data_IF_531868894965
#
_entry.id   IF_531868894965
#
_cell.length_a   1.000
_cell.length_b   1.000
_cell.length_c   1.000
_cell.angle_alpha   90.00
_cell.angle_beta   90.00
_cell.angle_gamma   90.00
#
_symmetry.space_group_name_H-M   'P 1'
#
loop_
_entity.id
_entity.type
_entity.pdbx_description
1 polymer ?
#
# COMPACT_ATOMS: atom_id res chain seq x y z
N UNK A 1 -34.42 -28.52 -23.22
CA UNK A 1 -33.65 -29.97 -23.33
C UNK A 1 -34.19 -31.26 -23.91
N UNK A 2 -35.59 -31.32 -23.30
CA UNK A 2 -36.00 -32.37 -23.08
C UNK A 2 -37.32 -32.79 -23.79
N UNK A 3 -37.61 -31.96 -24.37
CA UNK A 3 -39.32 -31.81 -25.29
C UNK A 3 -39.95 -32.53 -26.16
N UNK A 4 -39.32 -33.79 -26.19
CA UNK A 4 -39.87 -34.74 -27.13
C UNK A 4 -39.96 -36.18 -25.96
N UNK A 5 -39.43 -35.44 -24.89
CA UNK A 5 -39.29 -36.72 -23.64
C UNK A 5 -40.18 -36.34 -22.73
N UNK A 6 -40.13 -35.02 -21.91
CA UNK A 6 -41.01 -34.54 -21.05
C UNK A 6 -42.25 -33.32 -21.74
N UNK A 7 -43.19 -34.15 -21.88
CA UNK A 7 -44.22 -33.48 -23.20
C UNK A 7 -45.41 -32.42 -22.04
N UNK A 8 -45.35 -33.33 -20.34
CA UNK A 8 -46.39 -32.77 -20.24
C UNK A 8 -45.96 -31.63 -18.94
N UNK A 9 -46.22 -30.22 -18.94
CA UNK A 9 -45.75 -29.29 -18.40
C UNK A 9 -47.26 -28.97 -17.23
N UNK A 10 -47.68 -29.56 -17.03
CA UNK A 10 -49.19 -28.97 -16.01
C UNK A 10 -48.98 -29.23 -14.55
N UNK A 11 -49.51 -28.36 -14.22
CA UNK A 11 -49.63 -28.41 -12.38
C UNK A 11 -49.61 -30.08 -11.70
N UNK A 12 -50.38 -30.64 -12.45
CA UNK A 12 -49.94 -32.25 -11.44
C UNK A 12 -48.98 -33.09 -11.87
N UNK A 13 -48.20 -32.85 -12.71
CA UNK A 13 -46.67 -32.94 -12.83
C UNK A 13 -45.71 -33.12 -11.43
N UNK A 14 -45.36 -33.98 -10.71
CA UNK A 14 -44.10 -33.96 -9.63
C UNK A 14 -43.17 -33.23 -10.22
N UNK A 15 -42.66 -33.24 -11.32
CA UNK A 15 -41.47 -33.03 -12.38
C UNK A 15 -41.79 -31.73 -12.23
N UNK A 16 -42.57 -30.80 -12.87
CA UNK A 16 -43.09 -29.91 -12.54
C UNK A 16 -43.12 -29.05 -11.17
N UNK A 17 -43.24 -29.65 -10.01
CA UNK A 17 -43.48 -29.57 -8.33
C UNK A 17 -42.11 -29.41 -8.05
N UNK A 18 -40.74 -30.35 -8.60
CA UNK A 18 -39.91 -30.02 -8.06
C UNK A 18 -39.23 -29.04 -8.43
N UNK A 19 -39.60 -28.56 -10.06
CA UNK A 19 -38.56 -27.45 -10.60
C UNK A 19 -39.30 -26.47 -10.08
N UNK A 20 -40.32 -26.08 -9.84
CA UNK A 20 -41.10 -25.03 -8.88
C UNK A 20 -40.23 -24.35 -7.25
N UNK A 21 -40.41 -25.84 -6.39
CA UNK A 21 -39.87 -25.80 -5.62
C UNK A 21 -38.04 -25.24 -5.08
N UNK A 22 -37.10 -25.72 -6.50
CA UNK A 22 -35.76 -25.72 -6.86
C UNK A 22 -35.58 -23.86 -6.87
N UNK A 23 -36.57 -23.81 -8.15
CA UNK A 23 -37.05 -21.93 -8.53
C UNK A 23 -37.06 -21.22 -7.34
N UNK A 24 -37.92 -21.49 -6.18
CA UNK A 24 -38.36 -20.91 -5.38
C UNK A 24 -36.97 -21.32 -4.00
N UNK A 25 -36.50 -22.05 -3.92
CA UNK A 25 -35.10 -21.97 -2.79
C UNK A 25 -33.68 -21.15 -3.76
N UNK A 26 -33.88 -21.00 -4.99
CA UNK A 26 -33.19 -20.10 -5.41
C UNK A 26 -33.18 -18.91 -5.50
N UNK A 27 -35.11 -18.34 -5.64
CA UNK A 27 -35.23 -17.22 -5.10
C UNK A 27 -34.43 -16.35 -3.55
N UNK A 28 -34.23 -17.71 -2.52
CA UNK A 28 -33.83 -16.93 -0.88
C UNK A 28 -32.08 -16.92 -1.72
N UNK A 29 -31.97 -17.76 -2.33
CA UNK A 29 -30.34 -17.04 -2.36
C UNK A 29 -30.13 -15.98 -3.08
N UNK A 30 -30.99 -16.00 -4.19
CA UNK A 30 -30.95 -14.24 -5.18
C UNK A 30 -31.34 -13.18 -4.07
N UNK A 31 -32.13 -13.49 -3.08
CA UNK A 31 -32.71 -12.68 -2.08
C UNK A 31 -31.22 -11.86 -0.68
N UNK A 32 -30.73 -13.50 -0.67
CA UNK A 32 -29.44 -13.44 -0.25
C UNK A 32 -28.62 -12.75 -0.66
N UNK A 33 -28.18 -12.81 -1.70
CA UNK A 33 -27.27 -11.83 -2.72
C UNK A 33 -27.69 -10.67 -2.79
N UNK A 34 -28.55 -10.36 -2.61
CA UNK A 34 -29.04 -8.44 -2.43
C UNK A 34 -28.79 -7.48 -1.61
N UNK A 35 -28.23 -8.16 -0.64
CA UNK A 35 -28.19 -7.41 0.59
C UNK A 35 -26.65 -6.66 0.28
N UNK A 36 -26.45 -5.29 1.23
CA UNK A 36 -25.46 -4.22 0.74
C UNK A 36 -24.10 -4.93 0.72
N UNK A 37 -23.38 -4.48 0.17
CA UNK A 37 -21.96 -4.94 0.53
C UNK A 37 -21.59 -4.49 2.01
N UNK A 38 -21.52 -3.93 2.73
CA UNK A 38 -21.08 -3.39 4.08
C UNK A 38 -21.65 -4.28 4.49
N UNK A 39 -22.92 -5.01 4.42
CA UNK A 39 -23.49 -6.23 5.29
C UNK A 39 -22.10 -7.46 5.08
N UNK A 40 -21.59 -7.77 3.72
CA UNK A 40 -21.27 -8.87 3.45
C UNK A 40 -19.67 -8.85 4.12
N UNK A 41 -19.47 -7.39 4.34
CA UNK A 41 -17.81 -7.26 4.72
C UNK A 41 -17.84 -6.99 6.28
N UNK A 42 -19.16 -7.05 6.97
CA UNK A 42 -19.13 -7.04 8.41
C UNK A 42 -19.15 -7.93 8.49
N UNK A 43 -17.99 -8.32 10.26
CA UNK A 43 -18.05 -9.59 11.17
C UNK A 43 -18.83 -9.55 11.68
N UNK A 44 -19.57 -10.84 12.54
CA UNK A 44 -20.42 -11.17 13.44
C UNK A 44 -20.80 -10.27 14.64
N UNK A 45 -19.71 -8.95 14.59
CA UNK A 45 -19.91 -7.89 15.82
C UNK A 45 -20.45 -7.12 15.22
N UNK A 46 -20.97 -7.09 13.49
CA UNK A 46 -21.38 -5.87 13.50
C UNK A 46 -20.65 -4.82 12.68
N UNK A 47 -19.15 -5.01 12.54
CA UNK A 47 -18.17 -4.14 12.08
C UNK A 47 -17.19 -4.51 11.29
N UNK A 48 -17.01 -3.71 10.29
CA UNK A 48 -16.31 -3.76 9.06
C UNK A 48 -14.84 -3.50 9.83
N UNK A 49 -13.77 -4.57 9.11
CA UNK A 49 -12.66 -5.01 10.06
C UNK A 49 -11.54 -4.40 8.53
N UNK A 50 -11.92 -2.98 8.23
CA UNK A 50 -10.75 -1.97 7.85
C UNK A 50 -9.44 -2.54 7.98
N UNK A 51 -8.96 -2.91 8.35
CA UNK A 51 -7.15 -3.23 8.33
C UNK A 51 -6.83 -4.35 7.70
N UNK A 52 -7.94 -5.32 8.42
CA UNK A 52 -7.86 -6.88 7.66
C UNK A 52 -7.87 -6.63 6.13
N UNK A 53 -9.04 -5.63 5.94
CA UNK A 53 -9.58 -5.63 4.43
C UNK A 53 -8.57 -4.82 3.43
N UNK A 54 -7.77 -4.69 4.02
CA UNK A 54 -6.83 -3.51 3.45
C UNK A 54 -7.86 -2.06 2.84
N UNK A 55 -9.12 -1.85 3.73
CA UNK A 55 -9.79 -0.44 3.18
C UNK A 55 -9.07 0.52 3.98
N UNK A 56 -9.03 1.12 3.70
CA UNK A 56 -7.77 2.74 4.57
C UNK A 56 -8.93 3.94 3.64
N UNK A 57 -9.15 4.52 4.68
CA UNK A 57 -10.08 5.74 4.86
C UNK A 57 -9.08 6.82 3.84
N UNK A 58 -10.08 7.46 3.30
CA UNK A 58 -9.77 8.96 2.59
C UNK A 58 -8.65 9.96 2.76
N UNK A 59 -8.77 10.37 4.23
CA UNK A 59 -7.28 10.97 4.77
C UNK A 59 -6.35 10.23 4.74
N UNK A 60 -6.16 8.68 4.63
CA UNK A 60 -4.97 8.04 4.48
C UNK A 60 -4.18 7.77 3.32
N UNK A 61 -5.43 8.12 2.42
CA UNK A 61 -5.10 7.94 0.80
C UNK A 61 -4.66 8.70 -0.49
N UNK A 62 -5.75 9.83 0.07
CA UNK A 62 -6.19 10.69 -1.07
C UNK A 62 -4.97 12.24 -0.55
N UNK A 63 -3.82 11.91 0.23
CA UNK A 63 -3.14 13.55 0.62
C UNK A 63 -2.30 13.53 -0.39
N UNK A 64 -2.79 14.82 -0.57
CA UNK A 64 -1.85 15.54 -1.47
C UNK A 64 -0.21 15.61 -1.35
N UNK A 65 0.66 15.19 -2.24
CA UNK A 65 1.72 15.18 -2.00
C UNK A 65 2.86 16.38 -2.17
N UNK A 66 3.21 17.19 -2.06
CA UNK A 66 3.98 18.54 -2.53
C UNK A 66 4.87 18.22 -3.39
N UNK A 67 4.49 18.75 -4.58
CA UNK A 67 5.47 18.95 -6.04
C UNK A 67 5.58 19.85 -6.89
N UNK A 68 5.33 21.20 -6.31
CA UNK A 68 5.48 22.50 -6.65
C UNK A 68 6.48 23.12 -5.77
N UNK A 69 6.93 24.39 -6.25
CA UNK A 69 7.45 25.34 -4.78
C UNK A 69 6.69 25.92 -4.00
N UNK A 70 5.32 26.49 -4.68
CA UNK A 70 4.52 27.15 -3.84
C UNK A 70 3.55 26.06 -2.96
N UNK A 71 3.24 24.53 -3.24
CA UNK A 71 2.89 24.04 -2.55
C UNK A 71 3.85 23.04 -1.16
N UNK A 72 5.30 23.18 -1.81
CA UNK A 72 6.22 22.85 -0.11
C UNK A 72 6.13 24.08 0.39
N UNK A 73 6.06 25.18 0.07
CA UNK A 73 6.16 26.68 0.62
C UNK A 73 4.88 26.51 1.59
N UNK A 74 3.65 26.08 1.76
CA UNK A 74 2.71 25.58 1.97
C UNK A 74 2.67 24.66 2.98
N UNK A 75 2.91 23.61 2.46
CA UNK A 75 3.20 22.16 2.92
C UNK A 75 4.17 22.64 4.17
N UNK A 76 5.48 22.84 4.30
CA UNK A 76 6.01 23.00 5.50
C UNK A 76 6.38 23.96 6.47
N UNK A 77 5.19 24.87 6.16
CA UNK A 77 4.43 26.60 6.80
C UNK A 77 3.80 25.81 7.64
N UNK A 78 2.58 24.63 6.93
CA UNK A 78 1.91 24.53 7.99
C UNK A 78 2.33 23.41 9.36
N UNK A 79 3.22 23.09 8.96
CA UNK A 79 4.13 21.29 9.78
C UNK A 79 5.23 21.80 10.13
N UNK A 80 6.12 23.11 10.07
CA UNK A 80 7.08 23.40 10.39
C UNK A 80 6.73 24.19 11.86
N UNK A 81 7.69 23.73 13.30
CA UNK A 81 7.05 24.34 14.54
C UNK A 81 7.90 24.23 15.18
N UNK A 82 8.39 25.16 15.96
CA UNK A 82 8.83 25.06 17.48
C UNK A 82 8.14 25.02 18.56
N UNK A 83 8.14 23.88 19.80
CA UNK A 83 7.38 23.29 20.76
C UNK A 83 8.13 23.77 22.18
N UNK A 84 7.57 24.07 23.00
CA UNK A 84 7.66 24.39 24.54
C UNK A 84 7.17 23.36 24.99
N UNK A 85 7.58 22.27 25.09
CA UNK A 85 7.37 21.09 25.51
C UNK A 85 6.31 20.56 26.82
N UNK A 86 6.91 21.65 27.96
CA UNK A 86 6.35 21.94 29.19
C UNK A 86 4.91 22.83 29.43
N UNK A 87 5.08 23.75 28.48
CA UNK A 87 3.27 24.72 28.09
C UNK A 87 3.11 24.15 26.73
N UNK A 88 3.49 23.33 26.10
CA UNK A 88 3.20 22.78 24.85
C UNK A 88 2.22 23.84 23.68
N UNK A 89 2.88 24.76 24.12
CA UNK A 89 2.94 26.07 23.18
C UNK A 89 3.90 26.27 21.84
N UNK A 90 3.32 26.26 20.77
CA UNK A 90 3.95 26.13 19.19
C UNK A 90 4.21 27.23 18.47
N UNK A 91 5.68 27.81 18.00
CA UNK A 91 5.80 29.04 17.56
C UNK A 91 5.75 28.30 15.65
N UNK A 92 5.58 28.84 14.78
CA UNK A 92 5.22 28.71 13.42
C UNK A 92 6.09 29.47 12.51
N UNK A 93 6.71 29.33 11.60
CA UNK A 93 6.74 30.01 10.42
C UNK A 93 5.75 31.04 10.15
N UNK A 94 6.41 32.54 9.61
CA UNK A 94 5.00 33.10 8.84
C UNK A 94 5.19 33.42 7.67
N UNK A 95 6.58 32.85 7.00
CA UNK A 95 6.62 32.54 5.71
C UNK A 95 7.58 31.69 5.63
N UNK A 96 7.29 31.26 4.53
CA UNK A 96 8.57 29.38 3.86
C UNK A 96 8.50 30.91 2.70
N UNK A 97 10.10 30.24 1.80
CA UNK A 97 10.49 30.66 0.51
C UNK A 97 10.97 29.30 -0.36
N UNK A 98 10.43 29.21 -1.28
CA UNK A 98 11.74 28.21 -2.06
C UNK A 98 11.88 28.85 -3.24
N UNK A 99 13.03 28.58 -3.64
CA UNK A 99 13.78 28.97 -5.27
C UNK A 99 14.71 28.58 -5.72
N UNK A 100 15.05 28.46 -6.72
CA UNK A 100 15.81 27.54 -7.21
C UNK A 100 17.05 28.01 -7.17
N UNK A 101 18.33 27.61 -7.64
CA UNK A 101 19.47 27.86 -8.02
C UNK A 101 20.07 27.89 -9.32
N UNK A 102 21.45 28.18 -9.76
CA UNK A 102 21.53 27.84 -10.74
C UNK A 102 21.69 26.87 -11.40
N UNK A 103 22.03 25.49 -10.82
CA UNK A 103 22.40 24.21 -10.61
C UNK A 103 21.16 23.49 -10.17
N UNK A 104 19.91 24.39 -10.71
CA UNK A 104 18.94 23.29 -10.33
C UNK A 104 18.39 23.02 -9.07
N UNK A 105 19.24 23.26 -7.16
CA UNK A 105 18.38 23.06 -6.35
C UNK A 105 17.91 23.88 -5.79
N UNK A 106 16.97 24.00 -4.28
CA UNK A 106 16.37 25.09 -3.82
C UNK A 106 17.41 25.63 -2.90
N UNK A 107 17.03 26.87 -2.72
CA UNK A 107 17.61 28.07 -1.90
C UNK A 107 16.15 28.06 -1.01
N UNK A 108 15.94 27.91 0.27
CA UNK A 108 14.84 27.87 1.21
C UNK A 108 14.96 28.83 2.07
N UNK A 109 14.28 29.68 2.14
CA UNK A 109 14.30 30.68 3.24
C UNK A 109 13.60 30.46 4.43
N UNK A 110 13.35 30.55 5.44
CA UNK A 110 11.96 30.47 6.43
C UNK A 110 12.10 31.95 7.82
N UNK A 111 11.02 32.61 7.69
CA UNK A 111 10.81 34.00 7.97
C UNK A 111 10.24 33.63 9.44
N UNK A 112 10.96 33.81 10.85
CA UNK A 112 10.34 33.26 12.07
C UNK A 112 9.58 35.20 12.41
N UNK A 113 8.89 35.52 13.61
CA UNK A 113 8.48 36.53 14.09
C UNK A 113 9.90 36.59 15.33
N UNK A 114 9.65 37.92 15.81
CA UNK A 114 11.14 37.54 16.97
C UNK A 114 12.55 38.46 16.84
N UNK A 115 13.22 38.31 17.40
CA UNK A 115 14.96 38.03 17.29
C UNK A 115 14.93 36.33 16.90
N UNK A 116 16.65 37.20 16.61
CA UNK A 116 17.59 35.61 16.65
C UNK A 116 17.78 34.54 17.84
N UNK A 117 17.43 33.45 17.45
CA UNK A 117 17.36 32.33 18.73
C UNK A 117 17.93 30.73 18.09
N UNK A 118 18.94 30.33 19.10
CA UNK A 118 19.67 29.52 18.47
C UNK A 118 18.70 28.53 19.01
N UNK A 119 18.02 28.50 19.84
CA UNK A 119 16.88 26.97 20.25
C UNK A 119 15.98 26.73 19.15
N UNK A 120 15.62 27.72 19.38
CA UNK A 120 14.47 28.14 17.50
C UNK A 120 14.87 27.20 16.56
N UNK A 121 16.15 28.37 16.07
CA UNK A 121 16.67 28.13 14.75
C UNK A 121 16.79 26.18 14.44
N UNK A 122 17.68 25.49 16.10
CA UNK A 122 17.61 24.31 15.89
C UNK A 122 16.27 23.15 15.86
N UNK A 123 15.87 23.45 16.33
CA UNK A 123 14.39 22.84 16.46
C UNK A 123 13.84 22.67 15.23
N UNK A 124 13.55 24.05 14.63
CA UNK A 124 12.86 24.33 13.02
C UNK A 124 14.02 23.85 12.12
N UNK A 125 15.62 23.64 12.04
CA UNK A 125 16.01 23.01 10.99
C UNK A 125 15.88 21.78 11.43
N UNK A 126 15.81 20.91 12.44
CA UNK A 126 15.64 19.50 12.37
C UNK A 126 14.78 18.91 12.01
N UNK A 127 13.06 20.06 11.95
CA UNK A 127 12.12 19.24 12.05
C UNK A 127 11.89 19.56 10.00
N UNK A 128 12.40 20.85 9.79
CA UNK A 128 12.36 20.89 8.32
C UNK A 128 13.17 19.68 7.91
N UNK A 129 14.74 19.52 8.13
CA UNK A 129 15.23 18.17 7.52
C UNK A 129 14.36 17.03 7.43
N UNK A 130 14.03 16.37 8.87
CA UNK A 130 13.10 15.62 9.26
C UNK A 130 12.17 15.09 8.08
N UNK A 131 11.07 16.30 7.51
CA UNK A 131 10.16 16.24 6.82
C UNK A 131 10.53 16.14 5.43
N UNK A 132 11.70 16.93 5.09
CA UNK A 132 11.78 16.96 3.64
C UNK A 132 12.64 15.99 3.44
N UNK A 133 12.91 15.05 3.99
CA UNK A 133 13.80 13.73 3.99
C UNK A 133 12.35 12.26 3.48
N UNK A 134 11.23 13.18 3.84
CA UNK A 134 9.87 11.94 3.39
C UNK A 134 9.25 12.93 2.11
N UNK A 135 8.97 14.57 2.20
CA UNK A 135 7.69 14.79 1.81
C UNK A 135 8.56 15.43 0.24
N UNK A 136 9.77 15.21 -0.05
CA UNK A 136 10.49 15.64 -1.49
C UNK A 136 10.15 14.61 -2.40
N UNK A 137 10.34 15.31 -3.66
CA UNK A 137 10.49 15.04 -4.99
C UNK A 137 11.58 13.98 -5.23
N UNK A 138 11.85 12.55 -5.58
CA UNK A 138 13.38 12.28 -5.69
C UNK A 138 13.88 13.16 -6.79
N UNK A 139 15.47 13.20 -6.25
CA UNK A 139 16.03 13.89 -7.45
C UNK A 139 16.23 15.44 -6.49
N UNK A 140 15.21 15.89 -5.66
CA UNK A 140 14.93 17.26 -4.97
C UNK A 140 16.23 17.73 -4.06
N UNK A 141 17.13 18.35 -4.25
CA UNK A 141 17.59 19.08 -3.39
C UNK A 141 18.15 20.23 -2.60
N UNK A 142 18.07 20.80 -1.65
CA UNK A 142 18.14 21.75 -0.79
C UNK A 142 19.74 22.37 -0.45
N UNK A 143 20.19 23.29 -1.51
CA UNK A 143 21.88 23.68 -1.23
C UNK A 143 21.81 24.56 -0.29
N UNK A 144 20.97 25.12 0.20
CA UNK A 144 21.26 26.44 0.90
C UNK A 144 19.57 26.47 1.98
N UNK A 145 19.78 26.35 3.11
CA UNK A 145 18.91 26.92 4.51
C UNK A 145 18.51 27.69 5.11
N UNK A 146 18.70 28.95 5.15
CA UNK A 146 18.25 30.17 6.34
C UNK A 146 17.26 30.54 6.71
N UNK A 147 17.49 31.43 8.16
CA UNK A 147 16.26 31.53 9.03
C UNK A 147 16.43 32.76 9.17
N UNK A 148 15.07 33.66 9.15
CA UNK A 148 15.26 34.84 8.90
C UNK A 148 14.12 35.70 10.06
N UNK A 149 14.48 36.68 10.51
CA UNK A 149 14.14 37.15 11.44
C UNK A 149 13.44 38.63 11.30
N UNK A 150 11.81 38.77 11.37
CA UNK A 150 11.29 39.79 11.20
C UNK A 150 10.98 40.94 11.88
N UNK A 151 11.53 41.01 13.33
CA UNK A 151 11.27 41.69 14.75
C UNK A 151 10.09 41.20 15.14
N UNK A 152 9.60 42.30 16.43
CA UNK A 152 8.34 41.62 17.07
C UNK A 152 8.87 40.68 18.01
N UNK A 153 7.96 40.31 18.78
CA UNK A 153 7.94 39.34 20.07
C UNK A 153 7.52 37.90 19.03
N UNK A 154 8.17 36.50 19.30
CA UNK A 154 7.70 35.37 19.03
C UNK A 154 6.36 35.11 19.28
N UNK A 155 5.13 34.65 18.39
CA UNK A 155 3.84 34.72 18.78
C UNK A 155 4.42 33.11 19.05
N UNK A 156 3.85 32.57 20.71
CA UNK A 156 3.81 31.32 20.85
C UNK A 156 2.22 30.87 21.31
N UNK A 157 2.04 30.23 20.13
CA UNK A 157 0.15 30.15 20.36
C UNK A 157 0.02 28.11 21.20
N UNK A 158 -1.44 28.11 21.85
CA UNK A 158 -1.63 26.89 21.82
C UNK A 158 -2.24 26.37 20.80
N UNK A 159 -1.60 25.18 20.93
CA UNK A 159 -2.19 24.39 19.53
C UNK A 159 -3.77 24.18 20.04
N UNK A 160 -4.12 23.57 20.57
CA UNK A 160 -5.50 23.17 20.77
C UNK A 160 -6.24 24.05 20.33
N UNK A 161 -5.96 25.19 19.87
CA UNK A 161 -6.51 26.95 19.19
C UNK A 161 -6.66 26.53 17.98
N UNK A 162 -5.64 25.63 17.01
CA UNK A 162 -5.27 26.03 15.15
C UNK A 162 -5.40 24.37 14.87
N UNK A 163 -6.30 23.99 15.33
CA UNK A 163 -6.51 22.31 15.19
C UNK A 163 -7.02 21.94 13.55
N UNK A 164 -7.32 23.17 12.87
CA UNK A 164 -7.55 23.02 11.76
C UNK A 164 -6.45 22.32 10.57
N UNK A 165 -5.42 22.60 11.06
CA UNK A 165 -4.25 22.29 9.87
C UNK A 165 -3.90 20.43 10.49
N UNK A 166 -4.40 19.62 9.05
CA UNK A 166 -4.24 17.84 9.17
C UNK A 166 -2.29 17.78 9.39
N UNK A 167 -1.91 17.10 10.77
CA UNK A 167 -0.85 16.92 10.96
C UNK A 167 -0.55 15.20 10.61
N UNK A 168 0.22 14.56 10.04
CA UNK A 168 0.19 13.36 9.98
C UNK A 168 1.57 12.68 10.84
N UNK A 169 2.04 13.34 11.30
CA UNK A 169 3.36 12.91 11.91
C UNK A 169 2.80 13.01 13.79
N UNK A 170 1.94 13.70 14.47
CA UNK A 170 1.55 13.37 15.58
C UNK A 170 0.53 12.05 15.65
N UNK A 171 0.82 10.87 16.40
CA UNK A 171 -0.26 9.68 16.23
C UNK A 171 -1.68 9.70 16.82
N UNK A 172 -2.25 10.78 17.30
CA UNK A 172 -3.67 10.87 17.75
C UNK A 172 -3.94 12.06 17.42
N UNK A 173 -5.09 12.66 16.77
CA UNK A 173 -6.48 13.41 17.08
C UNK A 173 -7.60 13.05 16.17
N UNK A 174 -8.57 12.71 17.03
CA UNK A 174 -9.81 11.69 16.80
C UNK A 174 -10.44 13.02 16.26
N UNK A 175 -10.39 13.58 14.83
CA UNK A 175 -11.66 13.81 14.38
C UNK A 175 -12.08 12.44 13.73
N UNK A 176 -13.15 11.50 14.33
CA UNK A 176 -13.23 9.83 13.61
C UNK A 176 -13.76 10.06 12.76
N UNK A 177 -13.13 9.79 11.01
CA UNK A 177 -13.56 10.04 10.01
C UNK A 177 -14.92 8.75 10.27
N UNK A 178 -15.97 8.97 9.74
CA UNK A 178 -17.02 8.57 9.90
C UNK A 178 -17.45 6.67 8.96
N UNK A 179 -16.70 5.89 9.37
CA UNK A 179 -16.21 4.89 8.40
C UNK A 179 -17.95 4.00 8.06
N UNK A 180 -17.98 3.56 6.75
CA UNK A 180 -19.32 2.96 6.75
C UNK A 180 -19.81 1.95 7.79
N UNK A 181 -20.76 1.45 8.40
CA UNK A 181 -20.71 0.28 8.88
C UNK A 181 -21.92 -0.99 8.47
N UNK A 182 -21.69 -2.13 8.89
CA UNK A 182 -22.19 -3.20 7.85
C UNK A 182 -23.32 -3.71 9.25
N UNK A 183 -24.60 -4.45 8.78
CA UNK A 183 -25.01 -5.44 9.87
C UNK A 183 -24.28 -6.95 9.20
N UNK A 184 -24.15 -7.54 9.93
CA UNK A 184 -24.24 -9.10 9.76
C UNK A 184 -25.51 -9.54 9.74
N UNK A 185 -25.63 -10.27 8.37
CA UNK A 185 -26.78 -11.20 8.24
C UNK A 185 -26.70 -12.72 8.72
N UNK A 186 -27.01 -13.39 9.04
CA UNK A 186 -26.84 -14.77 9.16
C UNK A 186 -27.38 -15.06 7.96
N UNK A 187 -26.70 -15.54 7.02
CA UNK A 187 -26.58 -15.78 5.88
C UNK A 187 -27.38 -17.54 5.77
N UNK A 188 -26.48 -18.18 6.05
CA UNK A 188 -26.27 -19.76 6.31
C UNK A 188 -27.33 -20.61 6.71
N UNK A 189 -28.37 -20.02 7.55
CA UNK A 189 -29.76 -20.78 7.61
C UNK A 189 -30.58 -20.67 6.95
N UNK A 190 -30.90 -21.86 6.22
CA UNK A 190 -31.36 -22.53 4.97
C UNK A 190 -32.35 -23.66 5.41
N UNK A 191 -33.33 -23.20 4.77
CA UNK A 191 -34.49 -24.47 4.95
C UNK A 191 -34.32 -25.74 4.08
N UNK A 192 -34.10 -26.80 4.35
CA UNK A 192 -33.86 -28.04 3.22
C UNK A 192 -35.33 -28.02 2.35
N UNK A 193 -35.16 -28.22 1.13
CA UNK A 193 -35.67 -28.03 -0.10
C UNK A 193 -36.66 -28.75 0.00
N UNK A 194 -36.55 -29.95 0.44
CA UNK A 194 -37.98 -31.08 0.61
C UNK A 194 -38.86 -30.09 1.80
N UNK A 195 -38.58 -29.39 2.88
CA UNK A 195 -39.28 -28.89 3.66
C UNK A 195 -40.56 -27.91 2.90
N UNK A 196 -39.84 -27.68 1.62
CA UNK A 196 -41.04 -26.80 0.54
C UNK A 196 -42.17 -27.35 0.23
N UNK A 197 -42.31 -28.77 0.18
CA UNK A 197 -42.80 -29.70 -0.53
C UNK A 197 -44.24 -29.63 0.26
N UNK A 198 -45.68 -29.82 -0.27
CA UNK A 198 -46.48 -30.56 0.75
C UNK A 198 -46.20 -31.80 0.84
N UNK A 199 -46.89 -31.84 2.26
CA UNK A 199 -46.78 -32.96 2.86
C UNK A 199 -47.25 -34.33 2.29
N UNK A 200 -47.72 -34.63 1.32
CA UNK A 200 -47.83 -35.93 0.70
C UNK A 200 -46.44 -36.22 -0.14
N UNK A 201 -45.46 -35.54 0.03
CA UNK A 201 -44.11 -35.61 -0.58
C UNK A 201 -43.26 -36.01 0.73
N UNK A 202 -43.20 -35.32 1.61
CA UNK A 202 -42.60 -35.42 2.32
C UNK A 202 -43.23 -36.52 3.56
N UNK A 203 -44.17 -37.17 3.71
CA UNK A 203 -44.87 -38.69 4.21
C UNK A 203 -44.54 -39.81 3.62
N UNK A 204 -44.30 -40.90 3.55
CA UNK A 204 -44.23 -42.17 2.72
C UNK A 204 -43.01 -42.75 2.24
N UNK A 205 -43.37 -43.78 1.32
CA UNK A 205 -41.57 -44.59 0.88
C UNK A 205 -41.27 -43.66 -0.56
N UNK A 206 -41.62 -43.03 -0.63
CA UNK A 206 -41.29 -41.48 -1.80
C UNK A 206 -40.26 -40.72 -1.01
N UNK A 207 -40.47 -40.12 -0.11
CA UNK A 207 -40.29 -38.83 0.61
C UNK A 207 -37.83 -39.18 0.64
N UNK A 208 -37.49 -40.68 1.15
CA UNK A 208 -36.18 -40.96 1.53
C UNK A 208 -35.68 -40.87 0.26
N UNK A 209 -36.59 -40.96 -0.72
CA UNK A 209 -35.67 -41.55 -2.54
C UNK A 209 -35.87 -39.76 -3.25
N UNK A 210 -36.60 -38.67 -3.02
CA UNK A 210 -36.96 -37.56 -3.13
C UNK A 210 -36.24 -36.73 -2.23
N UNK A 211 -35.41 -37.00 -1.14
CA UNK A 211 -34.70 -36.32 -0.26
C UNK A 211 -33.37 -36.42 -0.89
N UNK A 212 -32.65 -37.63 -1.48
CA UNK A 212 -31.36 -38.43 -1.92
C UNK A 212 -31.15 -37.68 -3.08
N UNK A 213 -32.37 -37.34 -3.97
CA UNK A 213 -32.06 -36.60 -5.35
C UNK A 213 -32.02 -35.32 -5.46
N UNK A 214 -32.73 -34.45 -4.28
CA UNK A 214 -32.46 -33.10 -4.07
C UNK A 214 -31.06 -32.78 -3.08
N UNK A 215 -30.56 -33.91 -2.36
CA UNK A 215 -28.80 -33.39 -1.60
C UNK A 215 -28.10 -32.85 -2.53
N UNK A 216 -27.94 -33.37 -3.51
CA UNK A 216 -26.51 -33.01 -4.29
C UNK A 216 -26.78 -31.10 -4.82
N UNK A 217 -28.50 -30.98 -5.31
CA UNK A 217 -28.49 -29.40 -5.03
C UNK A 217 -28.17 -28.89 -4.16
N UNK A 218 -28.60 -29.39 -2.71
CA UNK A 218 -29.01 -28.34 -1.53
C UNK A 218 -27.12 -28.75 -1.24
N UNK A 219 -26.46 -29.41 -1.55
CA UNK A 219 -24.81 -29.64 -1.16
C UNK A 219 -24.90 -28.36 -1.85
N UNK A 220 -24.66 -28.22 -3.40
CA UNK A 220 -24.16 -26.63 -4.12
C UNK A 220 -24.82 -25.62 -3.33
N UNK A 221 -25.75 -25.25 -2.59
CA UNK A 221 -26.34 -24.27 -2.37
C UNK A 221 -25.65 -23.78 -1.08
N UNK A 222 -25.81 -24.98 -0.29
CA UNK A 222 -25.08 -25.00 0.91
C UNK A 222 -23.11 -24.42 1.08
N UNK A 223 -22.98 -24.57 0.01
CA UNK A 223 -21.42 -24.59 -0.55
C UNK A 223 -21.57 -22.90 -0.95
N UNK A 224 -22.46 -22.73 -1.51
CA UNK A 224 -22.60 -21.01 -1.98
C UNK A 224 -22.54 -20.01 -0.78
N UNK A 225 -23.23 -20.42 0.19
CA UNK A 225 -23.58 -19.47 1.17
C UNK A 225 -22.48 -19.67 1.99
N UNK A 226 -21.63 -21.04 2.14
CA UNK A 226 -20.45 -21.34 3.25
C UNK A 226 -19.56 -19.64 2.56
N UNK A 227 -19.66 -19.42 1.02
CA UNK A 227 -18.67 -18.89 0.49
C UNK A 227 -19.06 -17.40 0.88
N UNK A 228 -20.73 -16.72 0.73
CA UNK A 228 -21.23 -16.01 1.49
C UNK A 228 -20.52 -15.81 2.49
N UNK A 229 -20.53 -16.39 3.54
CA UNK A 229 -20.84 -15.94 5.34
C UNK A 229 -19.33 -15.98 5.37
N UNK A 230 -18.37 -16.13 4.76
CA UNK A 230 -17.03 -15.86 4.84
C UNK A 230 -16.55 -14.96 4.12
N UNK A 231 -17.31 -14.24 3.15
CA UNK A 231 -17.11 -13.17 2.30
C UNK A 231 -15.95 -12.04 3.05
N UNK A 232 -15.90 -11.43 3.57
CA UNK A 232 -14.78 -10.78 4.83
C UNK A 232 -13.22 -11.69 4.61
N UNK A 233 -13.52 -12.90 4.57
CA UNK A 233 -11.83 -13.63 4.52
C UNK A 233 -11.54 -13.59 3.27
N UNK A 234 -12.39 -14.00 2.44
CA UNK A 234 -11.63 -13.57 0.93
C UNK A 234 -10.91 -12.06 0.62
N UNK A 235 -11.26 -11.56 1.44
CA UNK A 235 -10.33 -10.41 0.94
C UNK A 235 -9.29 -9.67 1.81
N UNK A 236 -9.26 -10.57 3.24
CA UNK A 236 -8.74 -10.44 4.26
C UNK A 236 -7.25 -10.67 4.07
N UNK A 237 -6.13 -9.87 4.75
CA UNK A 237 -4.41 -9.94 4.70
C UNK A 237 -4.23 -10.52 6.05
N UNK A 238 -4.73 -10.38 7.30
CA UNK A 238 -4.96 -10.86 8.15
C UNK A 238 -5.05 -12.51 8.47
N UNK A 239 -4.04 -13.25 8.72
CA UNK A 239 -4.36 -15.03 8.90
C UNK A 239 -2.66 -15.34 9.02
N UNK A 240 -2.70 -15.62 10.45
CA UNK A 240 -2.39 -17.13 10.60
C UNK A 240 -3.90 -17.71 10.13
N UNK A 241 -4.15 -18.45 9.28
CA UNK A 241 -5.34 -19.51 9.74
C UNK A 241 -5.66 -20.52 8.33
N UNK A 242 -6.21 -21.52 8.46
CA UNK A 242 -6.76 -22.43 8.22
C UNK A 242 -6.10 -23.23 6.57
N UNK A 243 -5.39 -23.78 6.65
CA UNK A 243 -5.14 -25.21 5.37
C UNK A 243 -6.14 -24.96 4.32
N UNK A 244 -7.45 -24.78 4.54
CA UNK A 244 -8.63 -24.96 3.23
C UNK A 244 -8.57 -23.65 2.73
N UNK A 245 -8.63 -22.42 3.02
CA UNK A 245 -8.35 -21.22 2.26
C UNK A 245 -7.31 -21.49 1.50
N UNK A 246 -6.09 -22.22 2.15
CA UNK A 246 -4.30 -22.18 1.47
C UNK A 246 -4.72 -23.40 0.06
N UNK A 247 -5.45 -24.20 0.32
CA UNK A 247 -6.24 -25.03 -1.20
C UNK A 247 -5.91 -24.27 -2.24
N UNK A 248 -5.98 -23.22 -2.47
CA UNK A 248 -5.71 -22.71 -3.99
C UNK A 248 -5.31 -21.21 -3.56
N UNK A 249 -3.70 -21.01 -3.20
CA UNK A 249 -3.03 -20.05 -3.55
C UNK A 249 -3.12 -18.80 -4.73
N UNK A 250 -4.00 -19.60 -5.69
CA UNK A 250 -3.69 -18.60 -7.21
C UNK A 250 -4.89 -18.15 -7.21
N UNK A 251 -6.37 -18.61 -6.00
CA UNK A 251 -7.60 -17.97 -5.90
C UNK A 251 -7.00 -16.71 -5.02
N UNK A 252 -6.12 -16.71 -3.95
CA UNK A 252 -5.89 -15.76 -3.39
C UNK A 252 -5.79 -15.17 -3.78
N UNK A 253 -4.29 -15.22 -4.83
CA UNK A 253 -3.70 -14.15 -5.26
C UNK A 253 -4.29 -13.47 -6.53
N UNK A 254 -5.37 -14.19 -6.92
CA UNK A 254 -6.64 -13.07 -7.48
C UNK A 254 -7.39 -12.21 -7.07
N UNK A 255 -7.79 -12.56 -5.91
CA UNK A 255 -7.86 -11.71 -4.77
C UNK A 255 -7.14 -10.49 -4.21
N UNK A 256 -6.00 -10.45 -4.23
CA UNK A 256 -5.07 -9.54 -3.82
C UNK A 256 -4.86 -8.67 -5.24
N UNK A 257 -4.63 -9.39 -6.22
CA UNK A 257 -4.69 -8.28 -7.46
C UNK A 257 -5.89 -7.53 -7.50
N UNK A 258 -6.84 -8.03 -7.45
CA UNK A 258 -8.25 -7.07 -7.45
C UNK A 258 -7.97 -5.70 -6.25
N UNK A 259 -7.75 -6.39 -4.85
CA UNK A 259 -7.66 -5.27 -3.97
C UNK A 259 -6.49 -4.33 -3.93
N UNK A 260 -5.31 -4.37 -4.74
CA UNK A 260 -3.76 -3.47 -4.92
C UNK A 260 -4.55 -2.65 -6.50
N UNK A 261 -5.69 -3.66 -7.50
CA UNK A 261 -5.88 -2.86 -8.44
C UNK A 261 -7.20 -1.46 -8.27
N UNK A 262 -7.75 -1.57 -7.17
CA UNK A 262 -8.73 -0.72 -6.33
C UNK A 262 -8.13 0.61 -6.31
N UNK A 263 -6.21 0.98 -5.66
CA UNK A 263 -5.34 1.71 -5.45
C UNK A 263 -4.96 1.81 -6.67
N UNK A 264 -5.20 1.32 -8.04
CA UNK A 264 -4.08 1.74 -9.23
C UNK A 264 -3.23 0.67 -9.17
N UNK A 265 -2.64 -0.46 -8.32
CA UNK A 265 -1.19 -1.22 -8.25
C UNK A 265 -1.39 -2.49 -9.07
N UNK A 266 -0.78 -2.62 -9.89
CA UNK A 266 -0.24 -3.89 -10.18
C UNK A 266 1.27 -4.43 -10.51
N UNK A 267 1.16 -5.61 -9.49
CA UNK A 267 2.61 -6.23 -9.18
C UNK A 267 3.47 -6.84 -10.82
N UNK A 268 4.67 -6.23 -10.85
CA UNK A 268 5.56 -7.40 -12.08
C UNK A 268 5.53 -8.27 -11.68
N UNK A 269 5.28 -9.45 -13.57
CA UNK A 269 5.28 -10.54 -13.59
C UNK A 269 6.65 -11.56 -13.96
N UNK A 270 7.40 -11.74 -12.81
CA UNK A 270 9.32 -11.86 -12.95
C UNK A 270 9.11 -13.84 -13.04
N UNK A 271 9.75 -14.02 -13.81
CA UNK A 271 9.83 -15.62 -13.95
C UNK A 271 10.55 -15.98 -13.03
N UNK A 272 11.19 -15.60 -11.80
CA UNK A 272 12.00 -15.78 -10.64
C UNK A 272 11.65 -16.14 -9.19
N UNK A 273 10.14 -15.81 -9.61
CA UNK A 273 9.47 -15.51 -8.31
C UNK A 273 8.22 -16.71 -8.07
N UNK A 274 8.08 -17.23 -7.41
CA UNK A 274 7.52 -18.25 -6.64
C UNK A 274 6.03 -17.51 -6.29
N UNK A 275 4.91 -18.00 -6.76
CA UNK A 275 3.64 -17.83 -6.24
C UNK A 275 3.29 -17.51 -4.68
N UNK A 276 3.88 -18.15 -3.87
CA UNK A 276 4.25 -18.01 -2.59
C UNK A 276 4.72 -16.79 -1.81
N UNK A 277 5.60 -16.27 -2.39
CA UNK A 277 6.70 -15.29 -2.08
C UNK A 277 5.69 -14.02 -2.60
N UNK A 278 5.50 -14.08 -3.99
CA UNK A 278 4.29 -12.94 -4.15
C UNK A 278 3.47 -12.67 -3.09
N UNK A 279 2.62 -13.69 -3.31
CA UNK A 279 1.00 -13.37 -2.07
C UNK A 279 2.22 -12.97 -1.23
N UNK A 280 2.91 -13.57 -0.15
CA UNK A 280 3.41 -13.00 0.96
C UNK A 280 3.99 -11.07 0.48
N UNK A 281 4.79 -11.26 -0.13
CA UNK A 281 4.63 -9.47 -0.78
C UNK A 281 3.37 -8.74 -0.78
N UNK A 282 2.66 -9.00 -1.67
CA UNK A 282 1.15 -8.60 -1.80
C UNK A 282 0.72 -8.35 -0.41
N UNK A 283 0.34 -9.11 0.14
CA UNK A 283 -0.07 -8.84 1.61
C UNK A 283 0.76 -7.70 2.30
N UNK A 284 2.08 -7.79 2.13
CA UNK A 284 3.41 -6.81 2.95
C UNK A 284 3.08 -5.49 2.70
N UNK A 285 2.75 -5.49 1.11
CA UNK A 285 2.33 -3.72 0.16
C UNK A 285 1.38 -3.72 1.12
N UNK A 286 0.01 -4.58 0.89
CA UNK A 286 -1.41 -4.05 1.16
C UNK A 286 -1.32 -3.40 2.37
N UNK A 287 -0.39 -4.09 3.55
CA UNK A 287 -0.50 -3.43 5.11
C UNK A 287 -0.04 -2.13 5.30
N UNK A 288 0.95 -1.94 4.47
CA UNK A 288 1.62 -1.22 4.18
C UNK A 288 1.20 0.09 3.25
N UNK A 289 -0.03 -0.63 2.86
CA UNK A 289 -0.13 0.05 1.09
C UNK A 289 -0.17 2.01 1.64
N UNK A 290 -0.86 2.78 2.09
CA UNK A 290 -1.08 4.47 2.37
C UNK A 290 0.34 4.85 2.50
N UNK A 291 1.17 4.81 2.90
CA UNK A 291 2.31 5.04 3.01
C UNK A 291 3.35 4.67 1.98
N UNK A 292 3.12 3.41 0.94
CA UNK A 292 4.18 3.24 -0.29
C UNK A 292 3.67 3.82 -1.55
N UNK A 293 2.17 4.32 -1.46
CA UNK A 293 1.94 4.78 -2.11
C UNK A 293 2.10 6.90 -2.19
N UNK A 294 2.38 6.94 -0.96
CA UNK A 294 2.52 8.38 -0.48
C UNK A 294 3.59 8.59 -1.00
N UNK A 295 4.50 8.48 -0.46
CA UNK A 295 6.10 9.12 -0.20
C UNK A 295 6.80 8.19 -1.31
N UNK A 296 7.51 9.10 -2.32
CA UNK A 296 8.43 8.95 -3.70
C UNK A 296 9.39 8.55 -3.51
N UNK A 297 10.15 8.75 -2.26
CA UNK A 297 11.54 8.32 -2.12
C UNK A 297 11.72 8.01 -0.67
N UNK A 298 13.30 7.81 -0.40
CA UNK A 298 13.61 7.17 1.00
C UNK A 298 13.67 5.93 1.13
N UNK A 299 12.75 5.39 1.82
CA UNK A 299 12.42 3.81 2.77
C UNK A 299 11.48 3.54 1.92
N UNK A 300 10.32 4.46 1.95
CA UNK A 300 8.68 4.03 0.94
C UNK A 300 8.85 3.35 -0.35
N UNK A 301 10.03 4.47 -0.81
CA UNK A 301 9.88 3.76 -2.42
C UNK A 301 10.59 2.63 -2.25
N UNK A 302 11.62 3.02 -1.42
CA UNK A 302 12.85 1.60 -1.70
C UNK A 302 11.62 0.30 -1.59
N UNK A 303 10.79 0.20 -0.58
CA UNK A 303 10.23 -1.12 0.32
C UNK A 303 9.06 -1.24 -1.03
N UNK A 304 8.11 -0.30 -1.76
CA UNK A 304 7.78 -0.50 -2.32
C UNK A 304 8.41 -1.13 -3.37
N UNK A 305 9.93 -1.23 -4.39
CA UNK A 305 10.00 -1.61 -4.83
C UNK A 305 10.77 -3.24 -4.56
N UNK A 306 11.47 -2.84 -3.37
CA UNK A 306 11.37 -3.95 -3.00
C UNK A 306 10.62 -5.21 -3.12
N UNK A 307 9.05 -4.89 -2.52
CA UNK A 307 8.20 -5.77 -2.33
C UNK A 307 7.74 -6.27 -3.69
N UNK A 308 7.58 -5.22 -4.37
CA UNK A 308 7.14 -5.63 -6.36
C UNK A 308 8.28 -6.34 -7.17
N UNK A 309 9.60 -6.31 -6.33
CA UNK A 309 10.57 -7.45 -6.62
C UNK A 309 10.82 -8.71 -5.84
N UNK A 310 9.59 -8.90 -4.95
CA UNK A 310 9.33 -10.41 -4.09
C UNK A 310 11.14 -9.75 -3.16
N UNK A 311 11.55 -9.21 -2.24
CA UNK A 311 12.48 -8.95 -1.66
C UNK A 311 11.39 -8.83 0.01
N UNK A 312 11.79 -9.64 0.56
CA UNK A 312 10.53 -9.85 2.49
C UNK A 312 11.93 -9.78 3.28
N UNK A 313 13.24 -9.13 2.99
CA UNK A 313 14.33 -8.68 4.00
C UNK A 313 14.61 -10.45 4.74
N UNK A 314 14.84 -11.39 3.83
CA UNK A 314 15.17 -12.63 4.82
C UNK A 314 16.12 -13.57 3.67
N UNK A 315 16.50 -14.67 4.29
CA UNK A 315 17.35 -15.20 3.67
C UNK A 315 16.89 -15.90 1.73
N UNK A 316 15.64 -16.26 1.71
CA UNK A 316 15.07 -16.58 0.06
C UNK A 316 15.30 -14.87 -0.52
N UNK A 317 15.60 -13.82 -0.60
CA UNK A 317 15.70 -12.36 -1.45
C UNK A 317 17.01 -12.99 -2.38
N UNK A 318 16.22 -12.97 -3.46
CA UNK A 318 17.71 -13.51 -4.66
C UNK A 318 18.25 -11.92 -4.98
N UNK A 319 17.79 -10.82 -4.77
CA UNK A 319 18.30 -9.74 -5.27
C UNK A 319 18.15 -8.71 -3.82
N UNK A 320 19.63 -8.18 -3.44
CA UNK A 320 19.40 -6.91 -2.25
C UNK A 320 19.51 -5.10 -3.44
N UNK A 321 18.78 -4.59 -3.11
CA UNK A 321 18.68 -3.36 -3.48
C UNK A 321 18.56 -2.23 -2.61
N UNK A 322 19.65 -0.91 -2.99
CA UNK A 322 19.85 0.26 -2.37
C UNK A 322 19.86 1.40 -3.27
N UNK A 323 19.06 1.81 -2.66
CA UNK A 323 18.99 3.25 -2.89
C UNK A 323 19.77 4.58 -2.83
N UNK A 324 20.49 5.12 -3.55
CA UNK A 324 21.04 6.57 -2.96
C UNK A 324 20.99 7.56 -4.16
N UNK A 325 19.70 8.54 -3.45
CA UNK A 325 18.99 8.90 -3.83
C UNK A 325 19.70 10.81 -3.71
N UNK A 326 21.17 10.72 -3.70
CA UNK A 326 21.68 12.03 -4.15
C UNK A 326 21.55 12.80 -5.50
N UNK A 327 21.41 13.98 -6.06
CA UNK A 327 21.55 14.38 -7.26
C UNK A 327 23.10 15.39 -7.77
N UNK A 328 24.17 14.36 -7.46
CA UNK A 328 25.47 14.66 -8.23
C UNK A 328 24.67 15.31 -9.60
N UNK A 329 24.46 16.74 -9.02
CA UNK A 329 24.63 17.49 -10.40
C UNK A 329 25.97 17.79 -10.96
N UNK A 330 26.51 16.45 -11.52
CA UNK A 330 27.54 17.32 -12.14
C UNK A 330 26.69 17.49 -13.64
N UNK A 331 27.24 18.28 -14.29
CA UNK A 331 26.88 18.62 -15.67
C UNK A 331 25.06 18.84 -15.63
N UNK A 332 24.79 19.43 -14.38
CA UNK A 332 22.82 20.13 -14.44
C UNK A 332 22.18 18.47 -14.58
N UNK A 333 22.49 17.98 -14.80
CA UNK A 333 21.94 15.93 -14.79
C UNK A 333 21.55 15.32 -13.39
N UNK A 334 20.22 15.49 -13.21
CA UNK A 334 19.78 14.31 -12.32
C UNK A 334 19.94 13.03 -12.26
N UNK A 335 20.92 12.47 -11.47
CA UNK A 335 21.45 10.95 -11.44
C UNK A 335 20.61 10.74 -10.51
N UNK A 336 20.07 9.25 -10.02
CA UNK A 336 20.00 8.67 -9.26
C UNK A 336 20.81 6.65 -9.14
N UNK A 337 21.55 6.60 -7.81
CA UNK A 337 22.56 5.72 -7.94
C UNK A 337 21.49 4.41 -7.32
N UNK A 338 21.65 3.50 -7.87
CA UNK A 338 20.74 2.04 -7.12
C UNK A 338 21.30 0.79 -7.49
N UNK A 339 22.14 0.78 -6.39
CA UNK A 339 22.77 -0.40 -6.20
C UNK A 339 22.37 -1.40 -6.10
N UNK A 340 22.52 -2.97 -6.76
CA UNK A 340 22.00 -3.92 -6.64
C UNK A 340 22.99 -5.03 -6.50
N UNK A 341 22.42 -6.04 -6.22
CA UNK A 341 23.50 -7.12 -5.49
C UNK A 341 22.13 -8.62 -6.31
N UNK A 342 22.92 -9.80 -7.01
CA UNK A 342 21.85 -10.67 -7.54
C UNK A 342 22.62 -12.27 -6.92
N UNK A 343 22.26 -12.94 -6.92
CA UNK A 343 22.61 -14.33 -6.91
C UNK A 343 23.12 -14.24 -8.04
N UNK A 344 24.03 -15.51 -8.42
CA UNK A 344 24.71 -15.64 -9.14
C UNK A 344 23.68 -16.75 -10.22
N UNK A 345 22.64 -17.37 -9.98
CA UNK A 345 21.75 -18.27 -10.71
C UNK A 345 20.55 -17.56 -11.52
N UNK A 346 20.66 -16.04 -11.47
CA UNK A 346 19.75 -15.26 -12.51
C UNK A 346 20.23 -14.89 -13.32
N UNK A 347 19.52 -15.12 -14.37
CA UNK A 347 19.78 -15.22 -15.56
C UNK A 347 19.44 -13.15 -15.87
N UNK A 348 20.62 -13.55 -17.04
CA UNK A 348 21.09 -11.91 -17.29
C UNK A 348 19.73 -11.50 -18.02
N UNK A 349 18.70 -12.23 -18.96
CA UNK A 349 17.22 -11.59 -18.85
C UNK A 349 16.60 -10.73 -18.05
N UNK A 350 16.79 -12.30 -16.82
CA UNK A 350 15.87 -11.77 -15.57
C UNK A 350 16.28 -10.65 -15.08
N UNK A 351 17.43 -10.09 -15.27
CA UNK A 351 18.07 -8.79 -14.68
C UNK A 351 17.81 -7.81 -15.47
N UNK A 352 17.58 -7.71 -17.01
CA UNK A 352 16.99 -6.55 -17.41
C UNK A 352 15.42 -6.34 -17.41
N UNK A 353 15.08 -7.35 -17.16
CA UNK A 353 13.80 -7.00 -16.81
C UNK A 353 12.99 -6.20 -15.63
N UNK A 354 14.17 -6.74 -14.34
CA UNK A 354 14.42 -5.82 -13.18
C UNK A 354 14.55 -4.56 -13.51
N UNK A 355 16.17 -4.55 -14.33
CA UNK A 355 16.38 -3.00 -14.45
C UNK A 355 15.23 -1.87 -15.39
N UNK A 356 14.30 -2.80 -16.23
CA UNK A 356 13.72 -1.78 -16.87
C UNK A 356 12.52 -1.86 -15.74
N UNK A 357 12.04 -2.61 -15.13
CA UNK A 357 11.30 -1.98 -13.73
C UNK A 357 11.34 -0.96 -13.08
N UNK A 358 12.67 -0.99 -12.49
CA UNK A 358 13.03 0.10 -11.44
C UNK A 358 13.20 1.18 -12.55
N UNK A 359 13.88 1.15 -13.77
CA UNK A 359 13.88 2.43 -14.74
C UNK A 359 12.03 3.27 -14.70
N UNK A 360 11.30 1.87 -14.87
CA UNK A 360 9.92 2.54 -14.80
C UNK A 360 9.39 3.11 -13.54
N UNK A 361 10.01 2.90 -12.25
CA UNK A 361 9.52 3.61 -11.58
C UNK A 361 10.40 4.96 -10.63
N UNK A 362 11.40 5.31 -11.63
CA UNK A 362 12.02 6.32 -11.64
C UNK A 362 11.50 7.55 -12.98
N UNK A 363 11.66 8.82 -12.34
CA UNK A 363 10.54 9.53 -12.95
C UNK A 363 12.46 9.95 -14.04
N UNK A 364 11.71 10.02 -15.44
CA UNK A 364 11.67 10.21 -16.63
C UNK A 364 12.96 11.24 -17.18
N UNK A 365 13.09 12.31 -16.12
CA UNK A 365 13.77 13.88 -16.22
C UNK A 365 15.11 12.92 -14.90
N UNK A 366 14.99 11.83 -14.41
CA UNK A 366 16.35 11.47 -13.47
C UNK A 366 16.81 10.04 -14.39
N UNK A 367 18.37 10.62 -14.79
CA UNK A 367 18.63 9.36 -14.88
C UNK A 367 19.32 8.75 -13.99
N UNK A 368 19.00 7.35 -14.22
CA UNK A 368 18.97 6.27 -13.55
C UNK A 368 20.23 5.49 -13.79
N UNK A 369 21.38 5.28 -12.65
CA UNK A 369 22.59 4.36 -12.91
C UNK A 369 22.77 3.42 -11.74
N UNK A 370 22.47 2.00 -12.41
CA UNK A 370 22.19 0.50 -11.67
C UNK A 370 23.21 0.56 -12.05
N UNK A 371 23.59 -0.32 -10.76
CA UNK A 371 25.44 -0.86 -10.16
C UNK A 371 24.68 -2.52 -10.53
N UNK A 372 25.26 -3.44 -10.70
CA UNK A 372 24.79 -4.79 -10.64
C UNK A 372 26.31 -5.63 -9.79
N UNK A 373 26.43 -5.55 -8.58
CA UNK A 373 27.45 -5.96 -8.00
C UNK A 373 27.26 -7.40 -7.44
N UNK A 374 28.26 -8.45 -7.16
CA UNK A 374 28.42 -10.13 -6.85
C UNK A 374 27.82 -10.03 -5.20
N UNK A 375 26.32 -10.57 -4.92
CA UNK A 375 25.98 -10.38 -3.79
C UNK A 375 26.76 -11.05 -2.56
N UNK A 376 27.93 -11.17 -2.82
CA UNK A 376 29.01 -11.14 -1.39
C UNK A 376 29.66 -9.91 -1.50
N UNK A 377 29.69 -8.98 -1.93
CA UNK A 377 30.12 -8.08 -1.32
C UNK A 377 29.15 -6.73 -0.95
N UNK A 378 27.45 -7.45 -0.77
CA UNK A 378 26.31 -6.88 -0.26
C UNK A 378 26.73 -6.45 0.84
N UNK A 379 27.10 -7.28 2.07
CA UNK A 379 27.60 -6.63 3.43
C UNK A 379 28.00 -5.96 3.63
N UNK A 380 29.63 -5.34 2.84
CA UNK A 380 30.16 -4.07 2.85
C UNK A 380 29.68 -3.08 2.65
N UNK A 381 28.84 -2.82 1.69
CA UNK A 381 28.33 -1.92 1.09
C UNK A 381 26.88 -1.84 2.14
N UNK A 382 26.15 -2.27 2.44
CA UNK A 382 25.19 -2.26 3.65
C UNK A 382 25.49 -1.78 4.81
N UNK A 383 26.92 -2.02 5.36
CA UNK A 383 27.24 -1.15 5.88
C UNK A 383 27.39 0.41 5.71
N UNK A 384 28.45 0.11 4.55
CA UNK A 384 28.59 2.06 4.45
C UNK A 384 27.61 2.88 4.01
N UNK A 385 26.30 1.83 3.56
CA UNK A 385 24.59 2.34 3.46
C UNK A 385 24.02 2.65 4.63
N UNK A 386 24.62 1.75 5.75
CA UNK A 386 24.11 2.39 7.34
C UNK A 386 23.87 3.98 7.06
N UNK A 387 25.91 4.50 7.19
CA UNK A 387 25.64 5.72 7.21
C UNK A 387 25.57 6.72 6.51
N UNK A 388 24.80 6.37 5.14
CA UNK A 388 24.27 7.04 4.44
C UNK A 388 22.66 7.05 5.18
N UNK A 389 21.90 6.19 5.56
CA UNK A 389 20.94 6.00 5.91
C UNK A 389 20.75 6.82 7.71
N UNK A 390 21.65 7.32 8.37
CA UNK A 390 21.74 7.44 9.47
C UNK A 390 22.69 8.85 9.86
N UNK A 391 23.69 9.17 8.84
CA UNK A 391 24.92 10.09 9.05
C UNK A 391 24.18 10.60 7.37
N UNK A 392 23.62 10.45 6.81
CA UNK A 392 22.92 11.47 6.12
C UNK A 392 22.56 13.06 6.76
N UNK A 393 23.21 13.69 6.51
CA UNK A 393 23.45 15.33 7.07
C UNK A 393 22.11 15.75 6.60
N UNK A 394 21.78 16.74 7.59
CA UNK A 394 20.50 17.72 7.71
C UNK A 394 20.70 17.76 6.18
N UNK A 395 21.89 18.53 5.40
CA UNK A 395 21.80 18.21 4.12
C UNK A 395 22.23 16.89 3.50
N UNK A 396 21.13 16.39 2.66
CA UNK A 396 21.27 15.29 1.51
C UNK A 396 22.26 14.84 1.18
N UNK A 397 23.65 15.32 1.20
CA UNK A 397 25.37 15.23 0.99
C UNK A 397 25.72 14.00 0.83
N UNK A 398 25.98 12.93 0.14
CA UNK A 398 26.95 11.54 -0.04
C UNK A 398 27.64 11.64 1.34
N UNK A 399 28.52 10.90 1.72
CA UNK A 399 29.55 10.96 2.60
C UNK A 399 30.47 10.92 1.49
N UNK A 400 31.93 11.42 1.76
CA UNK A 400 33.29 11.14 0.82
C UNK A 400 33.64 9.52 0.69
N UNK A 401 33.17 8.46 1.33
CA UNK A 401 33.01 7.05 1.56
C UNK A 401 32.29 6.85 0.79
N UNK A 402 31.04 6.73 0.36
CA UNK A 402 30.07 6.73 -0.39
C UNK A 402 30.19 7.12 -2.05
N UNK A 403 30.87 8.01 -2.14
CA UNK A 403 31.18 8.75 -3.59
C UNK A 403 32.77 7.85 -4.05
N UNK A 404 33.47 7.77 -2.69
CA UNK A 404 34.95 6.76 -3.82
C UNK A 404 33.84 5.31 -3.69
N UNK A 405 33.25 4.90 -3.30
CA UNK A 405 32.75 3.82 -3.30
C UNK A 405 32.20 3.67 -5.06
N UNK A 406 31.46 4.73 -5.30
CA UNK A 406 30.36 4.74 -6.71
C UNK A 406 31.88 5.01 -7.53
N UNK A 407 32.62 5.57 -7.53
CA UNK A 407 33.38 6.22 -8.66
C UNK A 407 34.64 4.67 -8.59
N UNK A 408 34.90 3.92 -8.00
CA UNK A 408 35.78 2.45 -7.52
C UNK A 408 34.65 1.47 -8.61
N UNK A 409 33.34 1.57 -8.43
CA UNK A 409 32.67 0.44 -8.89
C UNK A 409 31.94 1.05 -10.01
N UNK A 410 32.15 1.68 -11.09
CA UNK A 410 31.56 2.07 -12.53
C UNK A 410 31.65 0.73 -13.19
N UNK A 411 32.47 0.64 -13.09
CA UNK A 411 32.80 -0.85 -14.12
C UNK A 411 31.53 -1.78 -13.84
N UNK A 412 30.56 -1.31 -13.00
CA UNK A 412 29.48 -2.83 -12.08
C UNK A 412 28.00 -2.28 -13.14
N UNK A 413 28.21 -0.21 -13.44
CA UNK A 413 26.82 -0.02 -14.18
C UNK A 413 26.73 -0.43 -15.14
N UNK A 414 25.59 -1.05 -15.55
CA UNK A 414 24.87 -1.22 -16.48
C UNK A 414 24.74 -0.33 -17.75
N UNK A 415 25.16 -1.08 -18.75
CA UNK A 415 25.82 -0.41 -19.87
C UNK A 415 24.46 0.28 -20.96
N UNK A 416 22.91 -0.66 -20.46
CA UNK A 416 22.10 -0.64 -21.17
C UNK A 416 21.41 0.94 -21.20
N UNK A 417 21.42 1.27 -22.41
CA UNK A 417 20.25 2.92 -22.47
C UNK A 417 19.20 2.96 -22.58
N UNK A 418 18.23 3.36 -21.23
CA UNK A 418 17.13 2.46 -20.98
C UNK A 418 16.32 4.08 -21.68
N UNK A 419 15.92 4.10 -22.91
CA UNK A 419 15.48 5.75 -23.11
C UNK A 419 13.89 5.33 -22.95
#
# INVERSE_FOLDING_TARGET
>A
MSGKIWTDYNVHDPGVTILEQMVFALTELGYKTGFDVEDYLASFDGNIDYESQALYAPTLVMQEFPVTLDEYASFFKSRIYCERRITKLRCYPQKIRFATDENGCYRVEIYMAGSANDWVSGEIFERFWRLWRKWRCMGDYVSDLRIKWMGGEPEFVDYGVRANVRSVDDEDDELGEILPTGTHHDVTDFAPIIELFPTIYREGEGAEPLKNYLAPIEFVFKKFLDVLDHFPELFSIRGERSAKVIENLERYNRALDQMLAMYGVHFPKFSFLALPRLVSCKVAFLRNLPELLLHRVGYAWRRRVELMLGILRDRLDKIEIFNVDGLLVDEKVGRVHIVMFADDDLTRETLDDVEQFICNEIPAHLLPLIYWVPKRESHAFAELYKDWKFDGPMKLTMSPRMVDWLLAHKQFISKKVWL
#
